data_IF_280330896796
#
_entry.id   IF_280330896796
#
_cell.length_a   1.000
_cell.length_b   1.000
_cell.length_c   1.000
_cell.angle_alpha   90.00
_cell.angle_beta   90.00
_cell.angle_gamma   90.00
#
_symmetry.space_group_name_H-M   'P 1'
#
loop_
_entity.id
_entity.type
_entity.pdbx_description
1 polymer ?
#
# COMPACT_ATOMS: atom_id res chain seq x y z
N UNK A 1 -32.51 11.86 16.41
CA UNK A 1 -31.71 10.54 16.61
C UNK A 1 -30.12 10.51 16.27
N UNK A 2 -29.85 11.25 17.02
CA UNK A 2 -28.11 11.54 16.60
C UNK A 2 -27.54 9.58 16.80
N UNK A 3 -27.42 9.42 15.26
CA UNK A 3 -26.36 7.87 14.46
C UNK A 3 -24.79 8.20 15.31
N UNK A 4 -25.05 7.70 16.63
CA UNK A 4 -23.10 7.50 17.26
C UNK A 4 -22.94 6.82 16.26
N UNK A 5 -22.04 6.99 15.48
CA UNK A 5 -20.98 6.68 14.40
C UNK A 5 -20.02 5.85 15.91
N UNK A 6 -20.25 4.69 15.92
CA UNK A 6 -19.54 3.57 16.59
C UNK A 6 -18.29 3.35 15.86
N UNK A 7 -16.99 4.22 15.64
CA UNK A 7 -15.89 3.63 15.56
C UNK A 7 -15.94 2.21 16.24
N UNK A 8 -15.95 0.95 15.10
CA UNK A 8 -15.58 -0.03 15.95
C UNK A 8 -14.11 -0.24 15.86
N UNK A 9 -13.51 0.23 16.93
CA UNK A 9 -11.73 0.23 17.24
C UNK A 9 -12.16 -1.57 17.18
N UNK A 10 -11.01 -1.99 16.36
CA UNK A 10 -11.50 -3.66 16.75
C UNK A 10 -10.81 -4.38 17.94
N UNK A 11 -11.31 -5.10 18.47
CA UNK A 11 -10.93 -5.07 20.30
C UNK A 11 -10.16 -5.92 20.11
N UNK A 12 -9.06 -5.56 20.49
CA UNK A 12 -7.44 -6.06 20.85
C UNK A 12 -7.97 -6.52 21.80
N UNK A 13 -7.02 -8.03 21.39
CA UNK A 13 -7.54 -9.08 22.46
C UNK A 13 -6.73 -8.95 23.89
N UNK A 14 -7.19 -8.45 25.13
CA UNK A 14 -6.01 -7.55 25.97
C UNK A 14 -5.22 -8.57 26.52
N UNK A 15 -4.81 -10.21 25.66
CA UNK A 15 -3.60 -11.02 25.67
C UNK A 15 -2.47 -10.21 25.14
N UNK A 16 -2.06 -9.44 24.20
CA UNK A 16 -1.13 -9.06 23.69
C UNK A 16 -0.52 -7.78 23.39
N UNK A 17 0.69 -7.51 24.04
CA UNK A 17 1.02 -5.83 24.58
C UNK A 17 1.00 -5.08 23.00
N UNK A 18 0.76 -3.95 23.71
CA UNK A 18 0.83 -2.75 22.80
C UNK A 18 1.65 -2.92 21.82
N UNK A 19 3.28 -3.33 22.54
CA UNK A 19 4.59 -2.36 21.28
C UNK A 19 4.47 -4.16 20.33
N UNK A 20 3.56 -5.13 20.24
CA UNK A 20 4.05 -6.08 19.29
C UNK A 20 2.69 -5.46 18.61
N UNK A 21 1.82 -5.03 18.48
CA UNK A 21 0.90 -4.59 17.32
C UNK A 21 1.67 -3.22 17.12
N UNK A 22 2.15 -2.39 17.95
CA UNK A 22 2.71 -1.09 16.52
C UNK A 22 3.97 -1.20 16.16
N UNK A 23 4.80 -2.76 16.24
CA UNK A 23 5.98 -3.04 15.59
C UNK A 23 5.52 -4.14 14.15
N UNK A 24 4.12 -4.77 14.46
CA UNK A 24 3.64 -5.18 13.44
C UNK A 24 2.85 -3.90 12.68
N UNK A 25 2.57 -2.87 12.99
CA UNK A 25 1.56 -1.90 12.17
C UNK A 25 2.87 -1.12 11.44
N UNK A 26 4.21 -1.06 12.23
CA UNK A 26 5.44 -0.09 11.50
C UNK A 26 6.00 -0.98 10.27
N UNK A 27 5.70 -2.21 10.65
CA UNK A 27 6.26 -3.58 9.30
C UNK A 27 5.25 -3.30 7.83
N UNK A 28 4.60 -2.78 8.78
CA UNK A 28 3.12 -3.01 7.03
C UNK A 28 3.47 -1.49 6.32
N UNK A 29 3.54 -0.43 7.35
CA UNK A 29 3.95 1.15 6.68
C UNK A 29 5.15 1.14 6.33
N UNK A 30 6.10 0.62 6.60
CA UNK A 30 7.27 0.15 6.11
C UNK A 30 7.29 -0.28 4.68
N UNK A 31 6.41 -1.48 5.01
CA UNK A 31 6.20 -1.93 3.27
C UNK A 31 5.54 -1.00 2.45
N UNK A 32 4.38 -0.69 2.58
CA UNK A 32 3.47 0.45 1.95
C UNK A 32 4.70 1.71 1.79
N UNK A 33 5.07 2.23 2.55
CA UNK A 33 6.54 3.18 1.81
C UNK A 33 6.98 3.29 0.89
N UNK A 34 7.62 2.35 1.24
CA UNK A 34 8.95 1.42 0.44
C UNK A 34 8.65 0.56 -0.86
N UNK A 35 7.54 0.26 -1.16
CA UNK A 35 6.81 -0.49 -2.44
C UNK A 35 6.21 1.20 -3.35
N UNK A 36 6.03 2.09 -2.50
CA UNK A 36 5.42 3.27 -3.36
C UNK A 36 6.66 4.24 -3.64
N UNK A 37 8.13 4.49 -3.36
CA UNK A 37 8.74 5.12 -3.29
C UNK A 37 9.05 5.60 -4.50
N UNK A 38 8.66 6.42 -4.70
CA UNK A 38 9.05 7.10 -6.50
C UNK A 38 10.27 7.55 -6.96
N UNK A 39 10.37 7.36 -8.03
CA UNK A 39 11.54 7.64 -8.77
C UNK A 39 12.11 9.19 -8.71
N UNK A 40 13.18 9.96 -7.78
CA UNK A 40 14.05 10.57 -7.24
C UNK A 40 14.01 11.61 -8.72
N UNK A 41 14.14 13.30 -9.32
CA UNK A 41 14.41 13.78 -10.37
C UNK A 41 15.89 13.66 -10.75
N UNK A 42 17.04 13.63 -9.49
CA UNK A 42 18.27 13.56 -9.19
C UNK A 42 18.50 12.02 -9.30
N UNK A 43 19.52 11.18 -9.65
CA UNK A 43 20.53 10.18 -10.08
C UNK A 43 21.32 9.85 -9.20
N UNK A 44 21.50 10.85 -8.23
CA UNK A 44 22.49 10.91 -7.00
C UNK A 44 21.85 11.34 -5.47
N UNK A 45 22.45 10.75 -4.60
CA UNK A 45 21.59 11.46 -3.33
C UNK A 45 21.39 9.91 -2.58
N UNK A 46 20.71 11.13 -1.22
CA UNK A 46 20.01 10.05 -0.32
C UNK A 46 18.66 9.34 -0.72
N UNK A 47 17.67 10.28 -1.56
CA UNK A 47 16.63 9.98 -2.23
C UNK A 47 16.84 8.85 -2.99
N UNK A 48 17.67 8.70 -3.95
CA UNK A 48 18.15 8.19 -5.13
C UNK A 48 18.67 6.67 -4.50
N UNK A 49 19.43 6.84 -3.34
CA UNK A 49 19.80 5.40 -2.93
C UNK A 49 18.54 4.41 -2.17
N UNK A 50 17.68 5.41 -1.60
CA UNK A 50 16.62 4.69 -1.28
C UNK A 50 15.40 4.37 -2.58
N UNK A 51 15.42 4.94 -3.07
CA UNK A 51 14.79 4.30 -4.69
C UNK A 51 15.25 2.77 -5.23
N UNK A 52 16.92 3.10 -5.23
CA UNK A 52 17.28 2.09 -5.86
C UNK A 52 17.45 0.79 -5.13
N UNK A 53 17.32 0.71 -3.57
CA UNK A 53 16.95 -0.29 -2.88
C UNK A 53 15.63 -0.83 -2.28
N UNK A 54 14.76 0.24 -2.82
CA UNK A 54 13.42 -0.01 -2.46
C UNK A 54 12.96 -1.73 -2.19
N UNK A 55 13.40 -2.78 -3.12
CA UNK A 55 12.78 -3.55 -3.27
C UNK A 55 13.74 -4.69 -2.51
N UNK A 56 14.95 -4.29 -2.07
CA UNK A 56 15.90 -5.40 -0.95
C UNK A 56 14.86 -5.10 0.24
N UNK A 57 14.84 -3.40 0.83
CA UNK A 57 14.56 -3.20 1.78
C UNK A 57 12.88 -3.56 2.11
N UNK A 58 12.10 -3.67 0.82
CA UNK A 58 10.80 -4.12 0.85
C UNK A 58 10.91 -5.41 1.49
N UNK A 59 11.74 -6.01 0.53
CA UNK A 59 11.94 -8.10 1.02
C UNK A 59 12.09 -7.85 2.46
N UNK A 60 13.13 -6.68 2.54
CA UNK A 60 13.70 -7.14 4.48
C UNK A 60 12.75 -7.17 5.70
N UNK A 61 11.77 -6.02 5.40
CA UNK A 61 10.01 -5.98 6.03
C UNK A 61 9.36 -7.21 5.73
N UNK A 62 9.47 -7.66 4.35
CA UNK A 62 8.44 -8.65 4.18
C UNK A 62 8.44 -9.89 4.92
N UNK A 63 9.95 -10.07 4.93
CA UNK A 63 10.42 -11.32 6.01
C UNK A 63 10.49 -11.33 7.16
N UNK A 64 10.47 -9.38 8.09
CA UNK A 64 10.20 -9.08 9.21
C UNK A 64 8.42 -9.51 9.40
N UNK A 65 7.68 -9.64 8.54
CA UNK A 65 6.08 -9.50 8.42
C UNK A 65 5.61 -10.72 8.36
N UNK A 66 6.36 -11.70 7.93
CA UNK A 66 6.26 -12.99 7.83
C UNK A 66 6.80 -13.62 9.38
N UNK A 67 7.60 -13.17 10.01
CA UNK A 67 7.87 -13.29 11.15
C UNK A 67 6.86 -13.23 11.87
N UNK A 68 6.32 -11.91 12.01
CA UNK A 68 5.08 -11.34 13.08
C UNK A 68 3.97 -11.81 12.96
N UNK A 69 3.43 -12.44 11.32
CA UNK A 69 2.65 -13.15 11.20
C UNK A 69 2.25 -14.61 12.27
N UNK A 70 3.94 -15.19 12.06
CA UNK A 70 3.83 -16.58 13.03
C UNK A 70 4.02 -16.20 14.21
N UNK A 71 4.37 -15.35 15.10
CA UNK A 71 5.01 -14.85 16.05
C UNK A 71 3.59 -13.94 16.86
N UNK A 72 3.43 -12.76 16.22
CA UNK A 72 2.55 -12.08 16.47
C UNK A 72 1.28 -12.00 16.88
N UNK A 73 0.90 -12.60 15.41
CA UNK A 73 -0.95 -12.73 14.66
C UNK A 73 -0.54 -14.42 15.59
N UNK A 74 -0.10 -14.71 15.40
CA UNK A 74 -0.01 -16.19 16.04
C UNK A 74 -0.60 -17.20 15.04
N UNK A 75 -0.48 -17.03 13.37
CA UNK A 75 -0.64 -18.11 12.20
C UNK A 75 0.05 -19.08 12.79
N UNK A 76 -0.73 -20.31 11.72
CA UNK A 76 -0.06 -21.76 12.00
C UNK A 76 1.13 -21.32 11.00
N UNK A 77 2.22 -21.60 11.49
CA UNK A 77 3.50 -21.66 10.81
C UNK A 77 3.77 -22.22 9.99
N UNK A 78 3.09 -23.36 9.62
CA UNK A 78 3.34 -24.11 8.18
C UNK A 78 2.66 -23.57 6.81
N UNK A 79 1.45 -22.55 7.36
CA UNK A 79 1.28 -21.33 6.47
C UNK A 79 1.55 -20.48 5.88
N UNK A 80 2.50 -19.74 6.91
CA UNK A 80 3.49 -18.96 6.67
C UNK A 80 4.22 -19.34 6.00
N UNK A 81 5.31 -20.42 6.48
CA UNK A 81 6.18 -20.99 5.31
C UNK A 81 6.03 -21.43 4.53
N UNK A 82 4.99 -21.86 4.14
CA UNK A 82 4.61 -21.82 2.73
C UNK A 82 4.06 -20.86 1.66
N UNK A 83 3.35 -19.49 2.26
CA UNK A 83 3.21 -18.69 1.52
C UNK A 83 5.07 -17.47 1.28
N UNK A 84 5.58 -17.88 2.46
CA UNK A 84 7.21 -17.23 2.55
C UNK A 84 8.11 -17.80 1.65
N UNK A 85 7.71 -19.34 1.52
CA UNK A 85 8.76 -20.14 0.05
C UNK A 85 8.01 -20.01 -1.30
N UNK A 86 6.48 -19.55 -1.36
CA UNK A 86 6.07 -19.25 -2.57
C UNK A 86 6.37 -17.44 -3.37
N UNK A 87 6.50 -17.17 -2.36
CA UNK A 87 7.06 -15.29 -2.76
C UNK A 87 8.84 -15.41 -2.97
N UNK A 88 9.52 -16.31 -2.54
CA UNK A 88 11.11 -16.73 -2.67
C UNK A 88 11.08 -17.33 -4.00
N UNK A 89 10.45 -18.43 -4.19
CA UNK A 89 10.57 -18.96 -5.84
C UNK A 89 9.67 -18.01 -6.32
N UNK A 90 8.83 -17.33 -6.22
CA UNK A 90 8.45 -15.72 -7.31
C UNK A 90 9.57 -14.92 -7.50
N UNK A 91 10.48 -14.68 -6.27
CA UNK A 91 11.52 -13.68 -6.35
C UNK A 91 12.58 -14.27 -7.29
N UNK A 92 13.33 -15.76 -7.35
CA UNK A 92 14.40 -16.16 -8.08
C UNK A 92 13.35 -16.34 -9.85
N UNK A 93 12.42 -16.64 -10.04
CA UNK A 93 11.77 -16.99 -11.54
C UNK A 93 11.68 -15.16 -12.01
N UNK A 94 11.03 -14.28 -11.09
CA UNK A 94 10.33 -13.15 -11.47
C UNK A 94 12.01 -12.15 -11.26
N UNK A 95 13.16 -12.13 -11.02
CA UNK A 95 14.07 -11.47 -10.72
C UNK A 95 13.84 -9.90 -11.34
N UNK A 96 13.66 -9.78 -12.64
CA UNK A 96 13.63 -8.72 -13.40
C UNK A 96 12.22 -7.64 -13.10
N UNK A 97 11.17 -8.35 -12.54
CA UNK A 97 10.21 -7.52 -12.20
C UNK A 97 9.37 -8.07 -10.65
N UNK A 98 10.07 -7.66 -10.05
CA UNK A 98 9.76 -7.66 -8.92
C UNK A 98 8.25 -6.95 -8.15
N UNK A 99 7.39 -6.84 -9.25
CA UNK A 99 5.96 -6.44 -8.49
C UNK A 99 5.54 -7.67 -8.76
N UNK A 100 5.92 -8.39 -9.46
CA UNK A 100 4.94 -10.01 -9.64
C UNK A 100 5.13 -10.84 -8.27
N UNK A 101 6.58 -10.72 -7.57
CA UNK A 101 7.04 -11.22 -6.36
C UNK A 101 5.87 -10.88 -5.29
N UNK A 102 5.70 -9.31 -5.11
CA UNK A 102 4.91 -8.67 -4.15
C UNK A 102 3.49 -8.88 -4.39
N UNK A 103 2.76 -9.02 -5.64
CA UNK A 103 1.22 -9.92 -5.78
C UNK A 103 1.39 -10.68 -5.49
N UNK A 104 2.44 -11.82 -5.54
CA UNK A 104 2.41 -13.08 -4.83
C UNK A 104 2.07 -13.30 -3.37
N UNK A 105 2.99 -12.44 -3.04
CA UNK A 105 3.07 -11.56 -1.52
C UNK A 105 1.71 -11.49 -0.86
N UNK A 106 1.31 -10.91 -1.41
CA UNK A 106 -0.40 -9.89 -0.73
C UNK A 106 -1.38 -11.27 -1.15
N UNK A 107 -1.34 -12.06 -2.37
CA UNK A 107 -2.52 -12.69 -3.07
C UNK A 107 -2.30 -14.34 -1.76
N UNK A 108 -0.82 -14.60 -1.39
CA UNK A 108 -0.58 -15.77 -0.39
C UNK A 108 -0.60 -15.09 1.26
N UNK A 109 -1.08 -13.60 1.59
CA UNK A 109 -1.31 -13.43 2.71
C UNK A 109 -2.88 -13.56 3.11
N UNK A 110 -3.46 -13.00 1.68
CA UNK A 110 -4.99 -12.99 1.79
C UNK A 110 -5.12 -14.29 1.94
N UNK A 111 -4.93 -15.42 1.13
CA UNK A 111 -5.16 -16.82 1.67
C UNK A 111 -5.00 -17.29 2.86
N UNK A 112 -3.57 -16.95 3.57
CA UNK A 112 -3.52 -17.23 4.69
C UNK A 112 -4.48 -16.82 6.02
N UNK A 113 -4.75 -15.73 5.57
CA UNK A 113 -5.54 -15.18 6.84
C UNK A 113 -6.98 -15.39 6.46
N UNK A 114 -7.22 -16.04 5.36
CA UNK A 114 -8.73 -16.42 4.80
C UNK A 114 -9.04 -17.65 5.86
N UNK A 115 -8.02 -18.51 5.69
CA UNK A 115 -7.74 -19.75 6.48
C UNK A 115 -7.10 -19.22 7.61
N UNK A 116 -7.30 -18.65 8.61
CA UNK A 116 -6.79 -18.45 9.89
C UNK A 116 -8.51 -18.02 11.21
N UNK A 117 -8.24 -18.68 11.82
CA UNK A 117 -9.08 -18.20 13.07
C UNK A 117 -9.09 -17.10 13.43
N UNK A 118 -10.70 -16.57 13.94
CA UNK A 118 -11.22 -14.90 14.08
C UNK A 118 -10.49 -13.99 14.40
N UNK A 119 -9.58 -13.61 14.63
CA UNK A 119 -9.24 -12.17 14.49
C UNK A 119 -8.39 -11.92 13.16
N UNK A 120 -6.97 -12.84 12.45
CA UNK A 120 -6.68 -12.50 11.13
C UNK A 120 -7.61 -12.68 10.01
N UNK A 121 -9.04 -13.20 9.90
CA UNK A 121 -10.18 -13.52 9.56
C UNK A 121 -10.69 -12.22 9.24
N UNK A 122 -11.06 -11.53 10.58
CA UNK A 122 -11.54 -10.27 10.72
C UNK A 122 -10.93 -9.27 10.03
N UNK A 123 -9.77 -8.87 10.61
CA UNK A 123 -9.02 -7.84 9.51
C UNK A 123 -9.11 -8.07 8.07
N UNK A 124 -8.88 -9.41 7.65
CA UNK A 124 -8.98 -9.86 6.01
C UNK A 124 -10.43 -9.10 5.56
N UNK A 125 -11.58 -9.64 6.34
CA UNK A 125 -13.06 -9.05 5.90
C UNK A 125 -13.00 -7.40 6.21
N UNK A 126 -12.59 -6.73 6.93
CA UNK A 126 -12.58 -5.49 7.27
C UNK A 126 -11.80 -4.81 6.16
N UNK A 127 -10.72 -5.15 5.76
CA UNK A 127 -9.69 -4.42 4.42
C UNK A 127 -10.33 -4.58 2.86
N UNK A 128 -11.16 -6.00 3.39
CA UNK A 128 -11.63 -6.25 1.56
C UNK A 128 -13.34 -5.24 1.79
N UNK A 129 -13.88 -4.84 3.02
CA UNK A 129 -14.94 -4.09 2.92
C UNK A 129 -14.48 -2.33 2.55
N UNK A 130 -13.08 -2.04 3.21
CA UNK A 130 -12.80 -0.90 2.68
C UNK A 130 -12.51 -0.68 1.46
N UNK A 131 -11.68 -2.43 0.49
CA UNK A 131 -11.33 -2.13 -0.54
C UNK A 131 -12.65 -1.78 -1.64
N UNK A 132 -14.09 -2.82 -1.28
CA UNK A 132 -15.06 -2.30 -1.72
C UNK A 132 -15.55 -1.15 -1.75
N UNK A 133 -15.88 -0.24 -0.92
CA UNK A 133 -15.70 0.72 -0.43
C UNK A 133 -14.93 1.56 -1.74
N UNK A 134 -13.68 1.81 -1.16
CA UNK A 134 -12.60 3.04 -1.92
C UNK A 134 -12.16 2.52 -3.23
N UNK A 135 -12.21 1.60 -3.62
CA UNK A 135 -11.58 1.67 -5.35
C UNK A 135 -12.76 1.71 -6.30
N UNK A 136 -14.04 1.63 -6.25
CA UNK A 136 -14.40 2.05 -6.98
C UNK A 136 -14.79 3.76 -7.19
N UNK A 137 -14.79 4.29 -6.34
CA UNK A 137 -14.21 5.92 -5.99
C UNK A 137 -13.29 6.28 -6.92
N UNK A 138 -12.36 5.25 -6.35
CA UNK A 138 -10.55 5.84 -6.69
C UNK A 138 -10.52 5.40 -8.12
N UNK A 139 -11.00 4.31 -8.52
CA UNK A 139 -11.20 4.09 -9.73
C UNK A 139 -11.93 4.81 -10.85
N UNK A 140 -12.89 5.56 -10.62
CA UNK A 140 -13.56 6.59 -11.28
C UNK A 140 -13.23 7.71 -11.27
N UNK A 141 -12.50 8.13 -9.99
CA UNK A 141 -11.83 8.62 -9.63
C UNK A 141 -10.49 9.46 -10.94
N UNK A 142 -9.95 8.14 -11.12
CA UNK A 142 -8.40 8.32 -12.08
C UNK A 142 -8.98 8.15 -13.16
N UNK A 143 -10.18 7.58 -13.81
CA UNK A 143 -10.64 7.41 -14.85
C UNK A 143 -10.96 8.77 -15.40
N UNK A 144 -11.67 9.61 -14.94
CA UNK A 144 -12.12 10.70 -14.89
C UNK A 144 -10.86 11.65 -15.00
N UNK A 145 -10.27 11.43 -14.26
CA UNK A 145 -9.10 12.36 -14.29
C UNK A 145 -8.22 12.48 -15.77
N UNK A 146 -7.69 10.97 -15.77
CA UNK A 146 -6.85 10.33 -17.05
C UNK A 146 -7.76 10.90 -18.14
N UNK A 147 -9.09 10.96 -18.30
CA UNK A 147 -9.65 11.03 -19.32
C UNK A 147 -9.66 12.87 -19.50
N UNK A 148 -9.73 13.10 -18.83
CA UNK A 148 -10.40 15.21 -18.91
C UNK A 148 -8.74 15.96 -18.92
N UNK A 149 -7.44 15.03 -17.92
CA UNK A 149 -6.19 15.39 -18.25
C UNK A 149 -4.99 15.10 -19.19
N UNK A 150 -5.45 14.01 -19.72
CA UNK A 150 -4.75 12.42 -20.46
C UNK A 150 -3.69 11.75 -19.22
N UNK A 151 -2.55 11.47 -20.13
CA UNK A 151 -1.90 10.37 -19.32
C UNK A 151 -0.24 11.31 -19.60
N UNK A 152 0.47 10.90 -18.79
CA UNK A 152 2.13 11.26 -19.19
C UNK A 152 2.38 10.76 -20.22
N UNK A 153 2.13 9.71 -20.84
CA UNK A 153 2.68 9.22 -22.24
C UNK A 153 1.76 9.74 -23.10
N UNK A 154 0.51 10.71 -22.87
CA UNK A 154 -0.23 10.68 -24.09
C UNK A 154 -1.02 12.22 -23.74
N UNK A 155 -0.39 13.29 -23.59
CA UNK A 155 -1.00 14.89 -22.96
C UNK A 155 -2.26 15.25 -23.34
N UNK A 156 -2.83 14.17 -24.32
CA UNK A 156 -4.20 15.01 -24.93
C UNK A 156 -5.11 14.57 -24.47
N UNK A 157 -5.47 15.08 -23.51
CA UNK A 157 -6.59 15.22 -22.50
C UNK A 157 -7.83 15.93 -22.90
N UNK A 158 -9.03 16.59 -22.74
CA UNK A 158 -9.99 17.11 -23.31
C UNK A 158 -9.80 18.53 -22.55
N UNK A 159 -9.06 18.74 -21.84
CA UNK A 159 -8.63 19.91 -20.49
C UNK A 159 -7.06 20.22 -21.79
N UNK A 160 -7.00 21.43 -22.22
CA UNK A 160 -5.72 21.79 -22.67
C UNK A 160 -4.45 21.83 -21.34
N UNK A 161 -3.26 21.52 -21.44
CA UNK A 161 -2.07 21.59 -20.00
C UNK A 161 -1.91 22.74 -20.17
N UNK A 162 -1.81 23.61 -21.08
CA UNK A 162 -1.70 25.02 -20.77
C UNK A 162 -2.64 25.78 -20.00
N UNK A 163 -3.85 25.32 -20.14
CA UNK A 163 -4.97 25.71 -18.79
C UNK A 163 -4.71 25.16 -17.48
N UNK A 164 -4.24 24.14 -17.34
CA UNK A 164 -3.94 23.65 -15.79
C UNK A 164 -2.34 24.76 -15.20
N UNK A 165 -1.74 24.33 -16.74
CA UNK A 165 -0.14 25.41 -16.03
C UNK A 165 -0.66 27.01 -15.76
N UNK A 166 -1.38 27.50 -16.36
CA UNK A 166 -2.04 28.61 -15.90
C UNK A 166 -2.70 28.96 -14.65
N UNK A 167 -3.77 28.12 -14.22
CA UNK A 167 -4.32 27.70 -13.14
C UNK A 167 -3.62 27.08 -11.78
N UNK A 168 -2.62 26.11 -12.21
CA UNK A 168 -2.09 25.75 -11.29
C UNK A 168 -0.84 25.54 -10.93
N UNK A 169 0.18 25.53 -12.42
CA UNK A 169 1.79 25.78 -12.43
C UNK A 169 2.28 26.81 -11.95
N UNK A 170 2.14 27.66 -11.31
CA UNK A 170 2.47 28.85 -10.31
C UNK A 170 3.02 29.30 -9.41
N UNK A 171 4.15 29.15 -9.08
CA UNK A 171 4.81 29.26 -7.58
C UNK A 171 3.92 30.52 -6.91
N UNK A 172 2.44 31.28 -6.87
CA UNK A 172 2.17 32.16 -6.27
C UNK A 172 1.22 31.88 -5.20
N UNK A 173 1.08 32.51 -4.32
CA UNK A 173 0.22 31.91 -2.82
C UNK A 173 -1.37 31.86 -3.18
N UNK A 174 -1.63 32.74 -4.75
CA UNK A 174 -3.10 32.57 -5.37
C UNK A 174 -3.44 30.91 -5.87
N UNK A 175 -2.02 30.76 -6.49
CA UNK A 175 -2.15 29.34 -7.26
C UNK A 175 -2.30 27.72 -6.23
N UNK A 176 -1.33 28.31 -5.60
CA UNK A 176 -1.60 27.21 -3.80
C UNK A 176 -2.59 27.55 -3.70
N UNK A 177 -3.19 28.39 -3.30
CA UNK A 177 -4.27 27.95 -2.73
C UNK A 177 -5.62 27.84 -3.60
N UNK A 178 -5.66 27.57 -4.99
CA UNK A 178 -6.51 27.41 -5.48
C UNK A 178 -6.36 25.67 -5.93
N UNK A 179 -5.17 25.46 -5.80
CA UNK A 179 -4.26 23.80 -5.39
C UNK A 179 -4.63 23.19 -4.35
N UNK A 180 -5.07 23.87 -3.31
CA UNK A 180 -5.52 23.03 -2.67
C UNK A 180 -6.80 23.18 -2.12
N UNK A 181 -7.51 23.79 -2.98
CA UNK A 181 -9.47 23.29 -2.69
C UNK A 181 -9.69 22.76 -3.87
N UNK A 182 -8.95 22.41 -5.01
CA UNK A 182 -9.45 21.09 -5.89
C UNK A 182 -9.15 19.66 -5.33
#
# INVERSE_FOLDING_TARGET
>A
EKEKVQLAIPDIPEDRPIWQTAIHFFILVAILVFVNWGKPNNTEGFWYFMFASKWFITSLFGFGFAISLAYIIKVKKIFVLLGTTAVIISSIFFHSNPLIPFIVAVIATSIILSFSEEEPNQWLGESYGFAKQIMPLLGAGVLIAGFLLGSQNNPNGIIPNEWIDSWVGGNSLFTNFFASIT
#
